data_IF_201763511245
#
_entry.id   IF_201763511245
#
_cell.length_a   1.000
_cell.length_b   1.000
_cell.length_c   1.000
_cell.angle_alpha   90.00
_cell.angle_beta   90.00
_cell.angle_gamma   90.00
#
_symmetry.space_group_name_H-M   'P 1'
#
loop_
_entity.id
_entity.type
_entity.pdbx_description
1 polymer ?
#
# COMPACT_ATOMS: atom_id res chain seq x y z
N UNK A 1 -33.38 -66.59 3.60
CA UNK A 1 -33.23 -65.23 5.24
C UNK A 1 -31.59 -64.80 4.59
N UNK A 2 -30.50 -65.74 5.09
CA UNK A 2 -29.10 -64.99 4.29
C UNK A 2 -28.88 -64.21 3.18
N UNK A 3 -29.30 -63.89 1.90
CA UNK A 3 -28.81 -62.80 1.02
C UNK A 3 -29.67 -61.60 1.51
N UNK A 4 -30.35 -61.51 2.13
CA UNK A 4 -31.16 -60.34 2.36
C UNK A 4 -30.49 -59.47 3.55
N UNK A 5 -29.88 -60.15 4.59
CA UNK A 5 -28.87 -59.87 5.06
C UNK A 5 -27.46 -58.94 4.54
N UNK A 6 -27.18 -59.50 3.66
CA UNK A 6 -26.33 -59.20 2.88
C UNK A 6 -26.41 -57.83 1.95
N UNK A 7 -27.23 -58.04 1.63
CA UNK A 7 -27.68 -56.62 0.84
C UNK A 7 -27.82 -55.30 1.75
N UNK A 8 -28.52 -55.58 3.07
CA UNK A 8 -28.95 -54.57 4.07
C UNK A 8 -27.18 -54.14 4.23
N UNK A 9 -26.23 -55.05 4.32
CA UNK A 9 -24.77 -54.52 5.13
C UNK A 9 -24.32 -53.75 3.56
N UNK A 10 -24.09 -53.75 2.70
CA UNK A 10 -23.49 -53.48 1.02
C UNK A 10 -24.62 -51.83 1.35
N UNK A 11 -25.57 -52.11 1.70
CA UNK A 11 -26.04 -50.31 1.24
C UNK A 11 -25.91 -49.78 2.68
N UNK A 12 -25.71 -50.24 3.58
CA UNK A 12 -25.34 -49.43 4.98
C UNK A 12 -23.40 -48.86 4.56
N UNK A 13 -22.77 -49.78 4.04
CA UNK A 13 -21.35 -49.41 3.77
C UNK A 13 -21.26 -48.22 2.80
N UNK A 14 -22.49 -48.03 1.74
CA UNK A 14 -22.47 -46.82 0.47
C UNK A 14 -23.32 -45.86 1.56
N UNK A 15 -23.46 -45.73 2.81
CA UNK A 15 -24.43 -44.57 3.08
C UNK A 15 -22.77 -44.11 3.83
N UNK A 16 -22.14 -44.81 4.77
CA UNK A 16 -20.57 -44.34 5.13
C UNK A 16 -19.99 -43.90 4.45
N UNK A 17 -19.47 -44.23 2.88
CA UNK A 17 -18.89 -43.85 2.20
C UNK A 17 -18.48 -42.38 1.16
N UNK A 18 -19.62 -42.02 1.52
CA UNK A 18 -20.08 -40.58 0.93
C UNK A 18 -20.00 -39.28 2.15
N UNK A 19 -19.01 -39.68 2.91
CA UNK A 19 -18.37 -38.42 3.65
C UNK A 19 -17.26 -37.30 2.78
N UNK A 20 -17.85 -37.02 1.65
CA UNK A 20 -16.98 -35.89 1.38
C UNK A 20 -15.95 -35.17 2.30
N UNK A 21 -15.10 -35.05 2.54
CA UNK A 21 -13.71 -34.63 3.63
C UNK A 21 -13.94 -33.00 3.56
N UNK A 22 -14.50 -32.69 4.07
CA UNK A 22 -14.71 -31.15 4.20
C UNK A 22 -12.91 -30.67 4.35
N UNK A 23 -12.81 -30.09 3.13
CA UNK A 23 -11.16 -29.97 3.23
C UNK A 23 -11.41 -28.66 4.33
N UNK A 24 -10.21 -28.50 5.31
CA UNK A 24 -10.21 -27.45 6.03
C UNK A 24 -9.57 -26.29 5.26
N UNK A 25 -10.11 -25.80 4.77
CA UNK A 25 -9.87 -24.29 4.23
C UNK A 25 -9.10 -23.49 5.24
N UNK A 26 -7.65 -23.58 5.08
CA UNK A 26 -6.96 -22.80 6.44
C UNK A 26 -7.51 -21.03 6.15
N UNK A 27 -8.41 -20.43 7.13
CA UNK A 27 -8.68 -19.02 7.07
C UNK A 27 -7.52 -18.50 7.37
N UNK A 28 -6.28 -19.23 7.83
CA UNK A 28 -5.43 -17.83 8.49
C UNK A 28 -4.06 -18.60 7.80
N UNK A 29 -2.97 -17.42 7.50
CA UNK A 29 -1.63 -17.83 7.43
C UNK A 29 -0.80 -16.88 8.39
N UNK A 30 0.40 -17.51 8.37
CA UNK A 30 1.35 -16.62 9.25
C UNK A 30 2.30 -16.06 7.97
N UNK A 31 3.04 -15.00 7.92
CA UNK A 31 3.27 -14.36 7.23
C UNK A 31 4.96 -14.66 6.99
N UNK A 32 5.81 -14.74 6.30
CA UNK A 32 7.03 -15.20 5.94
C UNK A 32 7.00 -16.97 6.33
N UNK A 33 5.90 -17.78 6.82
CA UNK A 33 6.09 -19.09 6.79
C UNK A 33 6.05 -19.78 5.29
N UNK A 34 6.68 -20.99 5.03
CA UNK A 34 6.84 -21.52 4.22
C UNK A 34 6.02 -22.87 4.08
N UNK A 35 5.36 -23.28 5.08
CA UNK A 35 4.55 -24.60 5.17
C UNK A 35 3.39 -24.51 4.67
N UNK A 36 3.27 -25.10 4.12
CA UNK A 36 1.44 -24.98 2.91
C UNK A 36 1.42 -24.09 2.02
N UNK A 37 2.57 -22.93 2.02
CA UNK A 37 2.81 -22.17 0.43
C UNK A 37 3.02 -22.64 -0.83
N UNK A 38 3.37 -22.33 -1.45
CA UNK A 38 4.55 -22.23 -2.97
C UNK A 38 4.37 -20.52 -3.24
N UNK A 39 6.25 -20.71 -2.68
CA UNK A 39 7.30 -19.99 -3.00
C UNK A 39 7.64 -19.49 -4.42
N UNK A 40 7.43 -18.03 -4.68
CA UNK A 40 8.12 -17.84 -6.10
C UNK A 40 9.36 -16.80 -5.56
N UNK A 41 10.69 -17.18 -6.56
CA UNK A 41 12.00 -16.05 -5.96
C UNK A 41 12.07 -15.28 -7.06
N UNK A 42 12.31 -13.76 -6.57
CA UNK A 42 12.73 -13.26 -7.45
C UNK A 42 13.75 -12.20 -7.50
N UNK A 43 14.28 -11.76 -6.32
CA UNK A 43 15.62 -10.97 -5.98
C UNK A 43 15.72 -10.13 -6.84
N UNK A 44 14.57 -8.97 -7.15
CA UNK A 44 14.86 -8.25 -8.01
C UNK A 44 14.69 -6.94 -7.52
N UNK A 45 15.11 -6.14 -7.73
CA UNK A 45 15.41 -4.01 -7.31
C UNK A 45 14.67 -3.67 -8.66
N UNK A 46 13.93 -2.79 -8.49
CA UNK A 46 13.22 -2.00 -9.02
C UNK A 46 13.69 -0.38 -7.99
N UNK A 47 14.26 0.52 -9.23
CA UNK A 47 15.04 1.92 -9.03
C UNK A 47 13.83 2.76 -9.73
N UNK A 48 13.45 3.73 -9.16
CA UNK A 48 12.68 5.14 -9.76
C UNK A 48 13.41 5.56 -10.74
N UNK A 49 12.96 6.24 -12.54
CA UNK A 49 14.01 6.73 -12.60
C UNK A 49 13.49 8.06 -12.62
N UNK A 50 14.08 9.26 -13.28
CA UNK A 50 13.49 10.79 -13.09
C UNK A 50 12.42 11.41 -13.74
N UNK A 51 11.27 11.20 -13.28
CA UNK A 51 9.96 11.74 -14.02
C UNK A 51 9.45 10.52 -15.54
N UNK A 52 9.89 9.08 -15.07
CA UNK A 52 9.39 7.76 -15.73
C UNK A 52 9.35 6.75 -14.60
N UNK A 53 8.39 6.31 -14.34
CA UNK A 53 7.49 5.30 -13.97
C UNK A 53 8.40 4.01 -14.55
N UNK A 54 8.97 3.55 -13.44
CA UNK A 54 9.90 2.15 -13.29
C UNK A 54 8.90 0.56 -12.70
N UNK A 55 8.15 -0.09 -13.65
CA UNK A 55 7.74 -1.39 -12.96
C UNK A 55 8.06 -2.38 -12.73
N UNK A 56 7.70 -3.51 -12.00
CA UNK A 56 8.01 -5.00 -11.89
C UNK A 56 6.39 -5.62 -11.40
N UNK A 57 6.35 -6.48 -12.68
CA UNK A 57 4.81 -7.30 -12.51
C UNK A 57 5.19 -8.30 -11.97
N UNK A 58 4.17 -8.85 -11.34
CA UNK A 58 3.91 -9.79 -10.91
C UNK A 58 2.61 -10.97 -10.94
N UNK A 59 3.09 -12.37 -11.34
CA UNK A 59 2.36 -13.08 -11.04
C UNK A 59 2.20 -13.89 -9.78
N UNK A 60 1.03 -13.83 -9.26
CA UNK A 60 1.24 -14.76 -8.02
C UNK A 60 1.13 -16.32 -8.12
N UNK A 61 0.09 -16.52 -8.86
CA UNK A 61 -0.19 -18.11 -9.21
C UNK A 61 0.28 -18.97 -10.35
N UNK A 62 0.87 -17.90 -11.30
CA UNK A 62 1.82 -18.48 -12.83
C UNK A 62 0.52 -19.39 -13.22
N UNK A 63 -0.35 -18.53 -13.57
CA UNK A 63 -1.46 -18.40 -14.52
C UNK A 63 -1.39 -18.26 -15.65
N UNK A 64 0.15 -16.71 -16.04
CA UNK A 64 0.04 -16.01 -16.93
C UNK A 64 -0.33 -14.93 -16.75
N UNK A 65 -1.27 -14.67 -16.19
CA UNK A 65 -1.65 -12.89 -15.97
C UNK A 65 -0.73 -12.38 -14.68
N UNK A 66 -0.73 -11.46 -15.53
CA UNK A 66 0.07 -10.35 -13.61
C UNK A 66 -1.12 -9.56 -12.93
N UNK A 67 -0.80 -10.47 -11.63
CA UNK A 67 -1.63 -9.65 -10.38
C UNK A 67 -1.39 -8.92 -9.60
N UNK A 68 -0.30 -8.26 -9.27
CA UNK A 68 0.25 -7.31 -8.51
C UNK A 68 1.45 -6.66 -9.67
N UNK A 69 1.39 -4.85 -9.68
CA UNK A 69 2.35 -4.52 -10.10
C UNK A 69 2.98 -3.31 -8.77
N UNK A 70 4.33 -3.43 -8.84
CA UNK A 70 5.35 -2.38 -7.99
C UNK A 70 5.51 -1.58 -8.96
N UNK A 71 5.39 -0.10 -8.71
CA UNK A 71 5.88 1.07 -9.39
C UNK A 71 6.81 1.76 -8.59
N UNK A 72 7.80 2.30 -9.59
CA UNK A 72 8.61 2.98 -8.67
C UNK A 72 8.85 4.55 -9.39
N UNK A 73 8.90 5.93 -9.06
CA UNK A 73 9.47 6.98 -9.81
C UNK A 73 10.28 7.74 -8.94
N UNK A 74 11.02 8.40 -9.60
CA UNK A 74 11.11 10.06 -9.04
C UNK A 74 10.87 10.95 -10.18
N UNK A 75 9.69 11.61 -9.61
CA UNK A 75 9.73 12.98 -9.90
C UNK A 75 10.31 13.90 -9.40
N UNK A 76 9.83 14.92 -10.49
CA UNK A 76 10.73 16.61 -10.01
C UNK A 76 10.70 17.22 -11.10
N UNK A 77 10.86 18.44 -10.17
CA UNK A 77 10.63 19.83 -11.32
C UNK A 77 11.94 20.99 -10.36
N UNK A 78 12.06 21.93 -11.50
CA UNK A 78 13.88 23.13 -10.51
C UNK A 78 12.80 23.79 -9.10
N UNK A 79 11.52 23.70 -9.10
CA UNK A 79 11.02 24.51 -8.27
C UNK A 79 10.62 23.96 -7.02
N UNK A 80 10.39 22.19 -7.38
CA UNK A 80 9.85 21.15 -5.95
C UNK A 80 11.42 20.35 -5.30
N UNK A 81 12.37 20.26 -6.36
CA UNK A 81 13.21 19.39 -6.36
C UNK A 81 12.75 18.06 -6.32
N UNK A 82 13.28 16.80 -5.88
CA UNK A 82 12.91 15.82 -6.24
C UNK A 82 11.91 15.07 -5.42
N UNK A 83 11.16 14.13 -5.70
CA UNK A 83 9.65 13.61 -5.08
C UNK A 83 9.90 12.27 -5.04
N UNK A 84 10.50 11.45 -4.60
CA UNK A 84 10.49 9.82 -5.20
C UNK A 84 9.46 9.44 -4.53
N UNK A 85 9.18 8.30 -4.81
CA UNK A 85 7.34 7.31 -4.50
C UNK A 85 7.52 6.19 -5.12
N UNK A 86 6.83 5.78 -4.14
CA UNK A 86 6.66 4.04 -4.85
C UNK A 86 5.25 3.65 -4.28
N UNK A 87 4.63 2.51 -5.34
CA UNK A 87 3.45 1.76 -5.47
C UNK A 87 3.27 0.81 -5.17
N UNK A 88 2.37 0.13 -4.85
CA UNK A 88 1.40 -0.88 -5.22
C UNK A 88 -0.01 -0.61 -6.32
N UNK A 89 0.26 -1.71 -7.58
CA UNK A 89 -0.54 -1.15 -8.36
C UNK A 89 -1.26 -3.09 -8.36
N UNK A 90 -2.95 -2.95 -7.74
CA UNK A 90 -3.74 -4.39 -7.86
C UNK A 90 -4.37 -4.25 -9.58
N UNK A 91 -3.29 -5.30 -10.19
CA UNK A 91 -3.55 -5.29 -11.67
C UNK A 91 -5.25 -6.30 -12.14
N UNK A 92 -5.46 -7.31 -11.22
CA UNK A 92 -6.41 -8.41 -11.19
C UNK A 92 -7.20 -8.22 -9.96
N UNK A 93 -9.02 -7.82 -10.52
CA UNK A 93 -10.09 -8.05 -9.84
C UNK A 93 -10.12 -9.08 -8.68
N UNK A 94 -9.57 -10.39 -9.15
CA UNK A 94 -9.45 -11.44 -8.16
C UNK A 94 -8.92 -10.94 -6.90
N UNK A 95 -7.69 -10.11 -6.72
CA UNK A 95 -6.88 -9.95 -5.85
C UNK A 95 -6.94 -9.07 -4.44
N UNK A 96 -7.04 -9.06 -3.62
CA UNK A 96 -6.89 -7.88 -2.82
C UNK A 96 -5.82 -7.79 -1.86
N UNK A 97 -5.18 -6.57 -1.79
CA UNK A 97 -4.28 -6.45 -0.71
C UNK A 97 -4.16 -6.28 0.68
N UNK A 98 -3.49 -6.81 1.72
CA UNK A 98 -3.93 -6.85 2.98
C UNK A 98 -4.41 -4.67 3.89
N UNK A 99 -5.17 -4.47 3.92
CA UNK A 99 -5.21 -3.29 4.20
C UNK A 99 -6.56 -2.55 5.02
N UNK A 100 -6.69 -1.45 4.37
CA UNK A 100 -7.50 -0.78 5.44
C UNK A 100 -8.60 0.12 4.03
N UNK A 101 -9.71 0.37 4.35
CA UNK A 101 -10.43 1.68 3.81
C UNK A 101 -10.70 2.48 4.76
N UNK A 102 -9.87 3.75 4.92
CA UNK A 102 -10.22 5.10 5.28
C UNK A 102 -11.23 5.97 4.99
N UNK A 103 -11.27 7.15 5.69
CA UNK A 103 -11.61 8.55 5.64
C UNK A 103 -11.01 9.63 6.28
N UNK A 104 -10.48 10.14 5.19
CA UNK A 104 -9.15 11.22 5.30
C UNK A 104 -10.17 12.73 5.59
N UNK A 105 -9.74 13.23 6.76
CA UNK A 105 -9.91 14.62 6.08
C UNK A 105 -8.70 14.90 6.15
N UNK A 106 -9.09 16.15 5.44
CA UNK A 106 -7.33 16.91 5.38
C UNK A 106 -7.71 18.63 5.19
N UNK A 107 -6.87 18.58 6.60
CA UNK A 107 -6.88 20.35 6.92
C UNK A 107 -5.79 21.03 6.38
N UNK A 108 -6.50 22.69 6.14
CA UNK A 108 -5.17 23.17 5.81
C UNK A 108 -5.00 24.02 7.02
N UNK A 109 -3.64 23.98 7.15
CA UNK A 109 -2.83 24.89 8.09
C UNK A 109 -1.79 26.23 7.59
N UNK A 110 -2.23 27.32 7.73
CA UNK A 110 -1.66 28.20 7.13
C UNK A 110 -0.59 29.36 8.07
N UNK A 111 0.75 29.25 7.55
CA UNK A 111 1.45 30.07 8.40
C UNK A 111 2.51 31.24 7.66
N UNK A 112 2.27 32.41 8.47
CA UNK A 112 3.06 33.52 7.82
C UNK A 112 4.62 33.77 8.63
N UNK A 113 5.41 34.17 8.13
CA UNK A 113 6.88 34.09 8.08
C UNK A 113 7.00 35.57 8.06
N UNK A 114 7.62 36.83 8.62
CA UNK A 114 7.98 38.11 8.20
C UNK A 114 9.50 38.30 8.73
N UNK A 115 10.34 38.69 7.61
CA UNK A 115 11.63 38.52 7.70
C UNK A 115 11.32 40.11 7.03
N UNK A 116 12.78 40.83 7.55
CA UNK A 116 13.52 41.69 7.04
C UNK A 116 14.86 41.88 7.01
N UNK A 117 15.07 42.28 5.36
CA UNK A 117 16.11 42.16 4.56
C UNK A 117 17.07 43.68 4.97
N UNK A 118 18.23 43.27 4.77
CA UNK A 118 19.51 44.46 4.59
C UNK A 118 19.47 45.79 4.53
N UNK A 119 18.26 45.38 3.17
CA UNK A 119 18.18 46.91 2.50
C UNK A 119 16.90 47.59 3.29
N UNK A 120 16.16 46.82 4.59
CA UNK A 120 15.16 47.31 5.54
C UNK A 120 14.07 46.74 4.28
N UNK A 121 14.00 46.42 3.41
CA UNK A 121 12.43 45.72 2.94
C UNK A 121 12.04 44.28 3.50
N UNK A 122 10.58 44.16 3.35
CA UNK A 122 10.19 43.01 4.19
C UNK A 122 9.79 42.12 3.12
N UNK A 123 10.17 40.79 3.20
CA UNK A 123 9.82 39.53 3.00
C UNK A 123 9.04 38.37 3.68
N UNK A 124 7.54 38.80 3.62
CA UNK A 124 6.81 37.82 3.93
C UNK A 124 6.77 36.25 3.41
N UNK A 125 6.92 34.99 3.93
CA UNK A 125 6.76 34.04 3.44
C UNK A 125 5.85 33.34 4.43
N UNK A 126 4.31 32.95 3.36
CA UNK A 126 2.79 32.41 3.44
C UNK A 126 3.04 30.99 3.31
N UNK A 127 3.08 29.90 3.99
CA UNK A 127 3.00 28.29 3.48
C UNK A 127 1.13 28.21 4.18
N UNK A 128 0.98 27.07 2.71
CA UNK A 128 -0.57 26.40 2.94
C UNK A 128 -0.18 24.70 2.87
N UNK A 129 -0.28 24.53 4.03
CA UNK A 129 0.35 23.09 4.49
C UNK A 129 -0.97 22.10 4.40
N UNK A 130 -1.04 21.03 3.57
CA UNK A 130 -2.33 20.35 3.55
C UNK A 130 -2.05 18.92 4.67
N UNK A 131 -2.74 18.32 5.32
CA UNK A 131 -2.29 17.65 7.02
C UNK A 131 -3.53 16.25 6.79
N UNK A 132 -3.35 15.01 7.17
CA UNK A 132 -4.48 14.24 7.24
C UNK A 132 -5.00 14.43 8.81
N UNK A 133 -3.88 15.12 9.69
CA UNK A 133 -3.77 15.47 10.85
C UNK A 133 -4.37 16.96 11.60
N UNK A 134 -5.33 17.44 12.26
CA UNK A 134 -5.28 18.44 12.55
C UNK A 134 -4.18 18.84 13.44
N UNK A 135 -3.99 20.07 13.18
CA UNK A 135 -2.42 20.17 14.00
C UNK A 135 -3.08 21.87 14.89
N UNK A 136 -3.56 22.25 14.67
CA UNK A 136 -4.34 23.31 14.91
C UNK A 136 -5.69 23.48 15.18
N UNK A 137 -6.49 23.59 16.22
CA UNK A 137 -8.09 24.37 16.23
C UNK A 137 -8.57 25.44 15.35
N UNK A 138 -7.38 26.21 14.35
CA UNK A 138 -7.78 27.20 13.85
C UNK A 138 -7.91 26.26 11.91
N UNK A 139 -7.09 25.37 12.29
CA UNK A 139 -7.03 24.58 10.86
C UNK A 139 -8.67 24.37 9.81
N UNK A 140 -7.98 25.18 9.29
CA UNK A 140 -9.43 24.52 8.08
C UNK A 140 -10.11 23.39 7.61
N UNK A 141 -10.74 22.95 7.65
CA UNK A 141 -11.68 21.25 6.94
C UNK A 141 -11.24 21.49 5.26
N UNK A 142 -10.54 21.35 4.53
CA UNK A 142 -10.38 21.29 2.87
C UNK A 142 -11.56 20.47 2.41
N UNK A 143 -11.43 19.03 2.42
CA UNK A 143 -12.10 17.99 2.00
C UNK A 143 -12.08 16.96 3.08
N UNK A 144 -13.15 15.84 2.69
CA UNK A 144 -12.91 14.70 3.10
C UNK A 144 -12.98 13.88 2.08
N UNK A 145 -12.32 12.71 1.84
CA UNK A 145 -12.16 11.69 0.66
C UNK A 145 -11.75 10.53 1.26
N UNK A 146 -12.58 9.14 0.53
CA UNK A 146 -11.82 7.84 0.90
C UNK A 146 -11.15 7.57 0.27
N UNK A 147 -9.97 7.23 1.64
CA UNK A 147 -8.79 6.39 0.71
C UNK A 147 -8.73 5.20 1.33
N UNK A 148 -7.50 4.10 0.61
CA UNK A 148 -7.02 3.01 0.87
C UNK A 148 -5.49 2.67 1.47
N UNK A 149 -5.48 2.66 2.45
CA UNK A 149 -4.00 2.00 2.88
C UNK A 149 -3.30 0.76 3.12
N UNK A 150 -2.86 0.33 2.58
CA UNK A 150 -1.55 -0.48 2.59
C UNK A 150 -1.49 -1.19 4.35
N UNK A 151 -1.86 -2.19 5.00
CA UNK A 151 -0.56 -2.22 6.50
C UNK A 151 0.43 -3.36 6.07
N UNK A 152 1.50 -2.55 6.85
CA UNK A 152 2.80 -3.50 6.91
C UNK A 152 2.98 -4.23 7.78
N UNK A 153 3.23 -5.67 7.20
CA UNK A 153 2.99 -7.14 7.82
C UNK A 153 5.04 -7.12 8.23
N UNK A 154 4.81 -7.28 9.28
CA UNK A 154 6.24 -7.97 9.79
C UNK A 154 6.44 -9.62 9.72
N UNK A 155 7.19 -10.36 9.75
CA UNK A 155 7.48 -11.64 10.07
C UNK A 155 6.79 -12.11 10.84
N UNK A 156 6.32 -13.32 10.71
CA UNK A 156 5.26 -13.93 11.69
C UNK A 156 3.72 -13.30 12.04
N UNK A 157 3.70 -11.74 11.48
CA UNK A 157 2.58 -10.92 11.43
C UNK A 157 1.36 -12.55 11.11
N UNK A 158 -0.03 -12.44 11.47
CA UNK A 158 -0.64 -13.54 10.58
C UNK A 158 -2.14 -12.21 10.11
N UNK A 159 -2.57 -13.01 8.97
CA UNK A 159 -3.55 -12.67 8.07
C UNK A 159 -4.87 -13.60 7.82
N UNK A 160 -5.88 -13.50 8.17
CA UNK A 160 -7.36 -14.20 8.35
C UNK A 160 -8.22 -13.63 7.02
N UNK A 161 -8.78 -14.59 6.12
CA UNK A 161 -9.60 -14.79 5.07
C UNK A 161 -11.01 -13.18 5.34
N UNK A 162 -11.25 -13.39 6.54
CA UNK A 162 -12.07 -12.32 7.26
C UNK A 162 -11.51 -11.08 7.14
N UNK A 163 -10.01 -10.35 6.96
CA UNK A 163 -9.45 -9.38 7.34
C UNK A 163 -9.65 -8.34 5.99
N UNK A 164 -9.50 -7.51 6.17
CA UNK A 164 -10.10 -6.03 4.84
C UNK A 164 -8.89 -6.56 3.94
N UNK A 165 -9.38 -6.23 3.03
CA UNK A 165 -8.79 -6.37 1.52
C UNK A 165 -8.58 -5.12 1.00
N UNK A 166 -7.95 -4.32 0.05
CA UNK A 166 -8.29 -3.46 -0.55
C UNK A 166 -7.82 -3.66 -1.94
N UNK A 167 -8.75 -3.59 -3.03
CA UNK A 167 -8.44 -4.00 -4.46
C UNK A 167 -7.71 -2.29 -5.60
N UNK A 168 -7.35 -1.59 -5.33
CA UNK A 168 -7.01 -0.16 -5.59
C UNK A 168 -5.28 -0.37 -5.66
N UNK A 169 -5.08 0.65 -5.82
CA UNK A 169 -3.54 0.96 -6.09
C UNK A 169 -3.17 2.25 -4.86
N UNK A 170 -2.48 1.88 -4.30
CA UNK A 170 -1.89 2.25 -2.69
C UNK A 170 -0.14 2.65 -2.95
N UNK A 171 -0.12 3.45 -2.52
CA UNK A 171 1.47 3.89 -1.85
C UNK A 171 1.65 3.60 -0.84
N UNK A 172 3.04 3.00 -1.21
CA UNK A 172 4.04 2.25 -0.19
C UNK A 172 4.69 3.31 0.45
N UNK A 173 5.30 4.34 -0.36
CA UNK A 173 5.53 5.56 0.16
C UNK A 173 5.68 6.68 -0.37
N UNK A 174 5.45 7.62 -0.62
CA UNK A 174 5.40 9.00 -0.94
C UNK A 174 6.36 10.32 -0.25
N UNK A 175 6.86 11.00 -1.00
CA UNK A 175 7.83 12.30 -0.82
C UNK A 175 6.79 13.39 -0.76
N UNK A 176 6.09 14.32 0.24
CA UNK A 176 5.38 15.61 -0.37
C UNK A 176 6.70 16.83 -0.48
N UNK A 177 5.93 17.72 -1.37
CA UNK A 177 6.44 18.70 -1.53
C UNK A 177 5.86 19.99 -0.75
N UNK A 178 7.23 21.44 -1.06
CA UNK A 178 7.10 22.34 -1.24
C UNK A 178 7.30 23.13 -1.99
N UNK A 179 6.85 24.41 -2.96
CA UNK A 179 7.03 24.98 -3.87
C UNK A 179 6.43 26.38 -3.67
N UNK A 180 7.10 27.02 -4.22
CA UNK A 180 6.59 28.52 -4.46
C UNK A 180 5.60 28.85 -5.20
N UNK A 181 4.33 29.11 -5.45
CA UNK A 181 3.12 29.14 -6.94
C UNK A 181 2.95 30.21 -6.38
N UNK A 182 3.00 31.42 -5.82
CA UNK A 182 3.31 32.97 -6.16
C UNK A 182 3.67 33.82 -5.55
N UNK A 183 4.43 35.06 -6.36
CA UNK A 183 5.04 36.02 -5.45
C UNK A 183 4.35 37.26 -5.66
N UNK A 184 4.25 38.26 -5.10
CA UNK A 184 3.43 39.57 -5.16
C UNK A 184 4.60 40.21 -4.62
N UNK A 185 4.93 41.94 -5.00
CA UNK A 185 5.27 43.08 -4.60
C UNK A 185 4.64 44.48 -4.38
N UNK A 186 4.63 44.30 -3.24
CA UNK A 186 4.22 46.10 -3.05
C UNK A 186 5.11 47.04 -2.26
N UNK A 187 5.58 47.77 -3.08
CA UNK A 187 6.59 48.67 -2.61
C UNK A 187 7.87 48.10 -2.16
N UNK A 188 8.24 48.44 -0.90
CA UNK A 188 9.16 47.23 0.22
C UNK A 188 9.07 46.40 0.32
N UNK A 189 7.95 45.57 0.19
CA UNK A 189 7.40 44.28 0.58
C UNK A 189 7.22 43.29 -0.57
N UNK A 190 8.12 42.26 -0.23
CA UNK A 190 7.69 41.04 -1.09
C UNK A 190 6.90 40.02 0.17
N UNK A 191 5.40 39.18 -1.19
CA UNK A 191 5.06 38.33 -0.22
C UNK A 191 5.44 37.30 -0.86
N UNK A 192 5.55 35.76 -0.55
CA UNK A 192 6.04 34.71 -1.37
C UNK A 192 4.99 33.57 -0.75
N UNK A 193 3.97 32.61 -1.55
CA UNK A 193 2.94 31.64 -1.02
C UNK A 193 2.99 30.45 -1.56
N UNK A 194 3.90 29.49 -0.74
CA UNK A 194 4.21 28.13 -0.99
C UNK A 194 2.90 27.26 -0.78
N UNK A 195 2.88 26.70 -1.37
CA UNK A 195 2.28 25.17 -1.47
C UNK A 195 2.83 24.08 -0.73
N UNK A 196 2.52 23.72 0.16
CA UNK A 196 2.97 22.16 0.98
C UNK A 196 1.96 21.29 0.74
N UNK A 197 2.53 20.14 0.27
CA UNK A 197 1.94 18.95 0.30
C UNK A 197 2.39 17.89 1.51
N UNK A 198 2.03 17.26 2.14
CA UNK A 198 2.22 16.89 3.50
C UNK A 198 2.37 14.93 3.64
N UNK A 199 3.00 14.72 4.05
CA UNK A 199 3.48 13.23 3.85
C UNK A 199 2.55 12.25 4.72
N UNK A 200 1.59 12.94 5.59
CA UNK A 200 1.25 12.15 7.14
C UNK A 200 0.09 11.69 6.53
N UNK A 201 -0.38 11.46 5.40
CA UNK A 201 -1.94 10.73 4.81
C UNK A 201 -1.95 9.44 5.08
N UNK A 202 -0.78 8.78 4.94
CA UNK A 202 0.04 7.69 4.05
C UNK A 202 0.55 6.81 5.50
N UNK A 203 0.47 5.71 5.70
CA UNK A 203 1.14 4.59 6.32
C UNK A 203 2.33 4.57 5.46
N UNK A 204 3.35 4.84 5.98
CA UNK A 204 4.52 4.76 5.08
C UNK A 204 5.24 3.29 5.91
N UNK A 205 5.93 2.43 4.55
CA UNK A 205 6.16 1.38 5.06
C UNK A 205 7.96 1.51 5.76
N UNK A 206 7.93 0.66 6.62
CA UNK A 206 9.46 0.93 7.44
C UNK A 206 10.64 1.00 6.60
N UNK A 207 11.66 2.01 6.54
CA UNK A 207 12.86 1.69 5.60
C UNK A 207 13.85 0.95 5.73
N UNK A 208 14.68 -0.08 4.73
CA UNK A 208 15.38 -0.53 5.34
C UNK A 208 15.33 -1.81 6.09
N UNK A 209 14.13 -2.08 5.97
CA UNK A 209 13.48 -3.33 6.90
C UNK A 209 12.99 -4.14 6.01
N UNK A 210 12.71 -5.34 5.96
CA UNK A 210 12.24 -6.75 5.47
C UNK A 210 10.10 -6.82 5.91
N UNK A 211 9.54 -6.21 4.89
CA UNK A 211 8.37 -5.92 5.01
C UNK A 211 7.64 -7.12 4.15
N UNK A 212 5.87 -7.14 4.48
CA UNK A 212 5.37 -8.10 4.23
C UNK A 212 4.25 -7.39 4.05
N UNK A 213 3.46 -7.47 1.99
CA UNK A 213 1.95 -7.19 1.94
C UNK A 213 1.51 -8.56 2.18
N UNK A 214 0.22 -8.56 3.00
CA UNK A 214 -0.71 -9.74 2.58
C UNK A 214 -1.64 -9.87 1.34
N UNK A 215 -2.04 -10.31 0.71
CA UNK A 215 -2.59 -10.66 -0.08
C UNK A 215 -3.54 -11.90 -0.14
N UNK A 216 -4.92 -11.91 -0.84
CA UNK A 216 -5.77 -12.40 -0.99
C UNK A 216 -6.11 -12.74 -2.57
N UNK A 217 -6.90 -14.04 -3.28
CA UNK A 217 -7.52 -14.55 -4.19
C UNK A 217 -9.48 -14.57 -3.52
N UNK A 218 -9.80 -13.82 -3.90
CA UNK A 218 -10.94 -12.87 -3.51
C UNK A 218 -11.73 -14.31 -3.61
N UNK A 219 -11.81 -14.58 -4.84
CA UNK A 219 -12.75 -16.09 -5.02
C UNK A 219 -12.21 -17.04 -4.87
N UNK A 220 -10.80 -17.70 -4.43
CA UNK A 220 -11.03 -19.16 -3.96
C UNK A 220 -10.49 -19.14 -2.64
N UNK A 221 -10.68 -17.92 -1.81
CA UNK A 221 -10.72 -17.81 -0.33
C UNK A 221 -8.83 -18.34 -0.04
N UNK A 222 -8.06 -18.34 -0.91
CA UNK A 222 -6.74 -18.31 -1.05
C UNK A 222 -6.01 -17.14 -0.25
N UNK A 223 -5.01 -17.33 1.09
CA UNK A 223 -4.21 -15.98 1.52
C UNK A 223 -2.28 -16.51 0.82
N UNK A 224 -2.19 -15.55 0.90
CA UNK A 224 -0.30 -15.15 0.50
C UNK A 224 -0.17 -13.89 0.84
N UNK A 225 1.76 -14.02 1.14
CA UNK A 225 2.09 -12.64 1.01
C UNK A 225 2.98 -12.38 -0.21
N UNK A 226 3.77 -10.84 0.17
CA UNK A 226 4.81 -10.59 -0.83
C UNK A 226 5.72 -10.02 0.23
N UNK A 227 7.16 -10.53 0.14
CA UNK A 227 8.25 -10.32 0.97
C UNK A 227 8.98 -9.00 0.31
N UNK A 228 9.50 -8.13 0.90
CA UNK A 228 10.38 -6.90 0.29
C UNK A 228 10.86 -6.02 1.23
N UNK A 229 11.54 -5.14 0.97
CA UNK A 229 12.51 -4.25 1.84
C UNK A 229 12.53 -2.98 0.49
N UNK A 230 11.69 -1.96 1.41
CA UNK A 230 11.85 -0.52 1.08
C UNK A 230 13.61 0.12 1.31
N UNK A 231 14.05 0.14 0.18
CA UNK A 231 15.57 0.38 0.53
C UNK A 231 15.66 2.75 0.37
N UNK A 232 14.94 2.77 -0.25
CA UNK A 232 14.52 4.04 -0.37
C UNK A 232 12.48 4.15 -0.91
N UNK A 233 12.35 5.99 -0.41
CA UNK A 233 10.91 5.57 -1.72
C UNK A 233 10.80 5.55 -2.77
N UNK A 234 11.68 5.54 -3.69
CA UNK A 234 11.41 5.07 -4.57
C UNK A 234 12.24 3.51 -5.28
N UNK A 235 12.66 3.22 -4.28
CA UNK A 235 13.80 2.10 -4.45
C UNK A 235 12.79 0.79 -3.64
N UNK A 236 12.62 -0.26 -4.19
CA UNK A 236 12.03 -1.76 -3.04
C UNK A 236 13.07 -2.63 -4.25
N UNK A 237 13.72 -3.67 -3.49
CA UNK A 237 13.89 -5.09 -3.13
C UNK A 237 13.13 -5.94 -2.89
N UNK A 238 12.50 -6.12 -3.91
CA UNK A 238 11.15 -7.69 -4.27
C UNK A 238 12.08 -9.01 -4.00
N UNK A 239 11.92 -9.79 -2.47
CA UNK A 239 12.37 -11.12 -2.44
C UNK A 239 11.71 -12.13 -2.61
N UNK A 240 10.70 -12.66 -2.18
CA UNK A 240 9.72 -13.76 -2.73
C UNK A 240 8.34 -13.28 -2.91
N UNK A 241 7.97 -14.54 -3.11
CA UNK A 241 6.30 -14.72 -3.07
C UNK A 241 6.00 -15.68 -2.31
N UNK A 242 4.59 -15.72 -1.49
CA UNK A 242 4.21 -17.25 -0.98
C UNK A 242 2.59 -17.28 -1.23
N UNK A 243 2.13 -18.34 -1.92
CA UNK A 243 0.34 -18.58 -2.04
C UNK A 243 0.20 -20.15 -1.45
N UNK A 244 -0.95 -20.06 -0.58
CA UNK A 244 -1.53 -20.98 -0.09
C UNK A 244 -1.76 -22.32 -1.03
N UNK A 245 -1.38 -23.60 -0.82
CA UNK A 245 -1.20 -24.65 -2.18
C UNK A 245 -2.77 -24.63 -1.62
#
# INVERSE_FOLDING_TARGET
MKSRIILLIIFFTFLFACQKATEVVNTEIVVGENDNMTIIQYDTVIIGDYNSPVNFNIDLNNDGVDDIQFECEEQGSPYVGLLPWAKINVLNNNIGVFGQSAIDTNYLNITSYININADSSLLINTYYRYTCIRRDTADQIQNITPSSRILPLSNSDTIDISDNYVIDSVYIAETGATWLWKEENHGDTTIRYYKATSDDCFIAFPLETESFIGVMFLNEKKLGWIKFNLLSKNTIKILESGVQK
#
